data_IF_844156947474
#
_entry.id   IF_844156947474
#
_cell.length_a   1.000
_cell.length_b   1.000
_cell.length_c   1.000
_cell.angle_alpha   90.00
_cell.angle_beta   90.00
_cell.angle_gamma   90.00
#
_symmetry.space_group_name_H-M   'P 1'
#
loop_
_entity.id
_entity.type
_entity.pdbx_description
1 polymer ?
#
# COMPACT_ATOMS: atom_id res chain seq x y z
N UNK A 1 -5.42 -3.07 -30.33
CA UNK A 1 -6.35 -3.94 -30.95
C UNK A 1 -7.14 -4.89 -30.18
N UNK A 2 -8.85 -5.34 -30.56
CA UNK A 2 -9.85 -5.74 -29.87
C UNK A 2 -9.07 -7.39 -29.28
N UNK A 3 -7.74 -7.89 -30.16
CA UNK A 3 -7.33 -8.91 -29.48
C UNK A 3 -6.37 -8.36 -28.46
N UNK A 4 -5.72 -7.26 -28.21
CA UNK A 4 -4.61 -7.24 -27.51
C UNK A 4 -5.82 -6.41 -26.19
N UNK A 5 -6.89 -5.86 -26.38
CA UNK A 5 -7.92 -5.91 -25.51
C UNK A 5 -8.36 -6.85 -24.75
N UNK A 6 -8.86 -7.63 -25.34
CA UNK A 6 -8.83 -9.23 -24.54
C UNK A 6 -7.91 -10.18 -24.04
N UNK A 7 -7.04 -10.16 -24.58
CA UNK A 7 -5.75 -10.48 -23.38
C UNK A 7 -5.31 -9.23 -22.47
N UNK A 8 -5.39 -7.76 -22.55
CA UNK A 8 -5.32 -7.00 -21.23
C UNK A 8 -6.41 -7.10 -20.42
N UNK A 9 -7.42 -7.69 -20.45
CA UNK A 9 -8.37 -7.91 -19.71
C UNK A 9 -7.97 -9.68 -19.01
N UNK A 10 -8.00 -10.51 -19.56
CA UNK A 10 -7.42 -11.57 -19.45
C UNK A 10 -6.33 -11.40 -18.10
N UNK A 11 -5.51 -10.61 -18.02
CA UNK A 11 -4.06 -10.33 -17.27
C UNK A 11 -5.00 -9.53 -16.04
N UNK A 12 -5.94 -8.89 -15.85
CA UNK A 12 -6.26 -8.12 -15.43
C UNK A 12 -7.28 -8.89 -14.01
N UNK A 13 -7.63 -10.08 -14.82
CA UNK A 13 -8.86 -10.98 -14.05
C UNK A 13 -8.27 -11.91 -13.82
N UNK A 14 -6.85 -11.89 -13.81
CA UNK A 14 -5.93 -12.99 -13.29
C UNK A 14 -5.27 -12.51 -11.60
N UNK A 15 -5.59 -13.00 -10.37
CA UNK A 15 -4.91 -12.93 -9.40
C UNK A 15 -3.74 -12.64 -9.46
N UNK A 16 -3.16 -11.37 -8.83
CA UNK A 16 -1.57 -11.15 -8.41
C UNK A 16 -0.95 -12.00 -7.66
N UNK A 17 -0.21 -13.23 -7.95
CA UNK A 17 0.86 -14.23 -7.22
C UNK A 17 2.40 -13.79 -7.35
N UNK A 18 3.02 -13.59 -6.43
CA UNK A 18 4.64 -13.85 -6.29
C UNK A 18 4.78 -15.29 -6.74
N UNK A 19 4.75 -15.78 -8.11
CA UNK A 19 4.93 -17.29 -7.78
C UNK A 19 6.99 -16.66 -8.19
N UNK A 20 7.37 -17.59 -7.11
CA UNK A 20 8.81 -18.04 -6.99
C UNK A 20 9.22 -19.66 -6.72
N UNK A 21 7.66 -20.23 -6.24
CA UNK A 21 7.93 -21.53 -5.77
C UNK A 21 6.08 -21.88 -6.84
N UNK A 22 6.87 -23.44 -7.55
CA UNK A 22 5.78 -24.29 -8.36
C UNK A 22 4.73 -24.30 -6.87
N UNK A 23 3.05 -23.78 -7.56
CA UNK A 23 2.20 -24.67 -6.42
C UNK A 23 2.23 -25.86 -6.58
N UNK A 24 2.08 -26.43 -5.23
CA UNK A 24 2.50 -27.90 -5.16
C UNK A 24 1.74 -28.77 -5.51
N UNK A 25 2.05 -29.96 -6.00
CA UNK A 25 1.22 -31.19 -6.46
C UNK A 25 0.09 -31.04 -5.71
N UNK A 26 -1.05 -30.86 -5.73
CA UNK A 26 -2.24 -30.76 -5.47
C UNK A 26 -3.63 -29.67 -5.44
N UNK A 27 -2.93 -28.40 -5.97
CA UNK A 27 -3.64 -27.02 -6.21
C UNK A 27 -3.44 -26.69 -7.48
N UNK A 28 -4.08 -26.17 -8.50
CA UNK A 28 -3.56 -26.01 -9.97
C UNK A 28 -4.86 -24.59 -10.26
N UNK A 29 -5.40 -24.21 -8.55
CA UNK A 29 -6.11 -23.16 -8.64
C UNK A 29 -6.10 -22.29 -7.12
N UNK A 30 -4.89 -21.59 -6.85
CA UNK A 30 -4.61 -21.16 -5.51
C UNK A 30 -3.13 -20.40 -5.40
N UNK A 31 -2.73 -19.28 -5.65
CA UNK A 31 -1.66 -18.75 -5.32
C UNK A 31 -1.58 -18.94 -4.10
N UNK A 32 -0.17 -19.81 -3.59
CA UNK A 32 -0.08 -19.86 -2.13
C UNK A 32 0.73 -18.58 -1.43
N UNK A 33 1.03 -16.95 -2.00
CA UNK A 33 1.45 -16.73 -1.17
C UNK A 33 0.97 -14.42 -1.94
N UNK A 34 -0.13 -14.77 -0.99
CA UNK A 34 -0.54 -12.98 -1.23
C UNK A 34 0.14 -12.17 -0.71
N UNK A 35 0.91 -10.93 -1.39
CA UNK A 35 1.82 -9.90 -0.58
C UNK A 35 0.94 -9.14 -0.01
N UNK A 36 -0.67 -9.10 -0.28
CA UNK A 36 -1.37 -7.89 0.18
C UNK A 36 -1.93 -8.79 1.89
N UNK A 37 -1.67 -9.88 1.97
CA UNK A 37 -1.96 -10.19 3.17
C UNK A 37 -0.55 -10.40 4.65
N UNK A 38 0.46 -9.66 3.96
CA UNK A 38 1.71 -9.42 4.73
C UNK A 38 1.97 -7.83 4.59
N UNK A 39 1.93 -7.31 4.22
CA UNK A 39 1.86 -5.40 3.44
C UNK A 39 0.82 -4.56 4.14
N UNK A 40 -0.82 -5.49 3.66
CA UNK A 40 -1.80 -4.97 4.01
C UNK A 40 -2.52 -4.82 2.43
N UNK A 41 -3.51 -4.27 2.23
CA UNK A 41 -4.44 -4.01 1.32
C UNK A 41 -3.17 -2.78 0.22
N UNK A 42 -3.49 -2.95 -0.73
CA UNK A 42 -2.97 -1.65 -1.76
C UNK A 42 -3.03 0.00 -1.33
N UNK A 43 -4.26 0.08 -1.59
CA UNK A 43 -5.39 0.90 -1.52
C UNK A 43 -4.98 1.62 -0.05
N UNK A 44 -5.12 1.37 1.11
CA UNK A 44 -4.38 1.71 2.52
C UNK A 44 -3.28 2.04 2.14
N UNK A 45 -2.01 1.41 1.83
CA UNK A 45 -0.67 1.52 2.00
C UNK A 45 -0.08 2.50 0.47
N UNK A 46 -1.16 2.69 0.07
CA UNK A 46 -1.01 4.05 -1.10
C UNK A 46 -1.61 5.00 -0.37
N UNK A 47 -2.55 5.24 0.35
CA UNK A 47 -3.20 6.34 0.99
C UNK A 47 -1.94 6.41 2.25
N UNK A 48 -1.55 5.46 2.86
CA UNK A 48 -0.46 5.95 3.92
C UNK A 48 1.11 6.58 3.27
N UNK A 49 1.06 5.92 2.30
CA UNK A 49 2.14 6.42 1.47
C UNK A 49 2.38 8.44 1.08
N UNK A 50 0.95 8.54 -0.22
CA UNK A 50 0.66 9.54 -0.30
C UNK A 50 1.12 10.50 0.96
N UNK A 51 0.10 10.30 1.86
CA UNK A 51 0.17 11.35 3.07
C UNK A 51 1.37 11.93 3.76
N UNK A 52 2.17 10.29 4.09
CA UNK A 52 3.17 10.43 4.99
C UNK A 52 4.19 10.99 3.75
N UNK A 53 4.64 10.94 2.76
CA UNK A 53 5.52 11.41 1.85
C UNK A 53 5.25 12.33 1.44
N UNK A 54 4.30 12.91 1.01
CA UNK A 54 3.83 14.36 -0.06
C UNK A 54 3.90 15.12 1.23
N UNK A 55 3.23 14.37 2.39
CA UNK A 55 2.46 16.50 3.42
C UNK A 55 3.84 16.01 4.63
N UNK A 56 4.08 15.06 5.01
CA UNK A 56 4.86 14.58 5.93
C UNK A 56 3.95 14.47 7.56
N UNK A 57 2.83 14.27 6.90
CA UNK A 57 1.45 14.26 8.25
C UNK A 57 1.72 13.08 9.46
N UNK A 58 1.47 13.17 10.25
CA UNK A 58 1.56 12.45 11.64
C UNK A 58 1.10 11.34 11.31
N UNK A 59 1.14 10.19 11.91
CA UNK A 59 0.20 8.75 11.56
C UNK A 59 -0.96 8.88 12.24
N UNK A 60 -1.35 9.68 13.62
CA UNK A 60 -2.56 9.78 13.87
C UNK A 60 -3.38 10.71 12.48
N UNK A 61 -2.84 11.92 12.17
CA UNK A 61 -3.75 12.47 10.89
C UNK A 61 -4.11 11.62 10.06
N UNK A 62 -2.81 10.78 9.21
CA UNK A 62 -3.49 10.11 8.38
C UNK A 62 -4.23 8.49 8.74
N UNK A 63 -4.42 8.08 10.08
CA UNK A 63 -5.56 7.37 10.45
C UNK A 63 -6.85 8.16 10.59
N UNK A 64 -6.70 9.24 11.01
CA UNK A 64 -7.77 10.25 10.82
C UNK A 64 -8.23 10.26 9.14
N UNK A 65 -7.41 10.43 8.72
CA UNK A 65 -7.96 10.61 6.97
C UNK A 65 -8.56 9.34 6.47
N UNK A 66 -7.82 8.25 6.48
CA UNK A 66 -8.12 7.62 6.18
C UNK A 66 -9.78 6.53 6.66
N UNK A 67 -9.64 6.43 7.99
CA UNK A 67 -11.05 6.42 8.22
C UNK A 67 -11.92 7.06 7.78
N UNK A 68 -11.82 8.24 7.46
CA UNK A 68 -12.64 9.10 6.74
C UNK A 68 -13.25 8.71 5.21
N UNK A 69 -12.39 8.69 4.87
CA UNK A 69 -11.85 7.59 3.66
C UNK A 69 -12.72 6.32 3.46
N UNK A 70 -12.39 5.71 4.09
CA UNK A 70 -12.45 4.05 3.88
C UNK A 70 -13.49 3.99 5.15
N UNK A 71 -13.60 4.52 6.03
CA UNK A 71 -14.64 3.61 7.24
C UNK A 71 -15.90 3.54 7.06
N UNK A 72 -16.64 3.82 5.48
CA UNK A 72 -17.81 3.59 5.13
C UNK A 72 -17.92 3.73 3.66
N UNK A 73 -17.80 2.61 2.78
CA UNK A 73 -17.98 2.61 1.63
C UNK A 73 -19.07 2.81 0.72
N UNK A 74 -20.31 3.66 1.39
CA UNK A 74 -21.46 4.35 0.64
C UNK A 74 -20.84 5.85 0.31
N UNK A 75 -20.14 6.16 1.80
CA UNK A 75 -19.89 7.76 1.50
C UNK A 75 -18.52 8.10 0.57
N UNK A 76 -18.58 8.97 -0.22
CA UNK A 76 -17.34 9.56 -1.05
C UNK A 76 -18.01 9.08 -2.86
N UNK A 77 -16.84 8.89 -3.42
CA UNK A 77 -16.84 8.58 -4.64
C UNK A 77 -16.08 7.56 -5.23
N UNK A 78 -16.40 6.55 -6.06
CA UNK A 78 -15.31 5.52 -6.15
C UNK A 78 -15.18 5.58 -7.63
N UNK A 79 -14.10 5.10 -7.94
CA UNK A 79 -14.16 5.11 -9.56
C UNK A 79 -14.64 4.16 -10.27
N UNK A 80 -15.47 4.73 -11.03
CA UNK A 80 -16.42 3.87 -12.22
C UNK A 80 -16.03 2.33 -12.56
N UNK A 81 -14.95 2.61 -12.72
CA UNK A 81 -14.16 1.39 -13.21
C UNK A 81 -13.93 -0.13 -11.87
N UNK A 82 -14.22 0.48 -10.33
CA UNK A 82 -14.42 -0.67 -9.46
C UNK A 82 -15.54 -0.85 -8.71
N UNK A 83 -15.79 -2.21 -9.54
CA UNK A 83 -17.26 -2.63 -8.88
C UNK A 83 -17.32 -2.96 -7.79
N UNK A 84 -18.92 -2.76 -7.44
CA UNK A 84 -19.63 -2.23 -6.18
C UNK A 84 -18.64 -3.60 -5.18
N UNK A 85 -18.51 -4.75 -5.19
CA UNK A 85 -17.85 -6.13 -4.93
C UNK A 85 -16.46 -5.72 -4.14
N UNK A 86 -16.26 -5.39 -4.76
CA UNK A 86 -14.65 -4.18 -4.54
C UNK A 86 -14.43 -3.16 -3.88
N UNK A 87 -15.57 -2.69 -3.57
CA UNK A 87 -15.47 -1.45 -2.95
C UNK A 87 -15.86 -2.10 -1.23
N UNK A 88 -14.09 -2.05 -1.11
CA UNK A 88 -13.56 -2.19 0.83
C UNK A 88 -13.99 -1.28 1.68
N UNK A 89 -13.99 -1.62 3.06
CA UNK A 89 -14.54 -0.60 4.09
C UNK A 89 -13.29 -1.45 5.39
N UNK A 90 -12.55 0.07 6.30
CA UNK A 90 -12.00 -0.35 7.22
C UNK A 90 -12.51 -0.03 8.18
N UNK A 91 -11.97 -0.58 9.42
CA UNK A 91 -12.54 -0.25 10.71
C UNK A 91 -11.38 0.77 11.08
N UNK A 92 -11.39 1.07 12.20
CA UNK A 92 -10.29 1.95 13.23
C UNK A 92 -9.17 1.16 13.27
N UNK A 93 -9.39 -0.06 13.71
CA UNK A 93 -8.74 -1.16 14.14
C UNK A 93 -7.15 -1.58 12.54
N UNK A 94 -8.16 -1.95 12.00
CA UNK A 94 -7.84 -2.46 10.70
C UNK A 94 -6.76 -1.83 10.28
N UNK A 95 -7.32 0.12 10.00
CA UNK A 95 -6.42 0.55 9.38
C UNK A 95 -5.38 1.54 10.35
N UNK A 96 -5.37 1.26 11.78
CA UNK A 96 -4.21 1.53 12.52
C UNK A 96 -3.03 0.01 12.53
N UNK A 97 -3.60 -0.89 12.45
CA UNK A 97 -2.80 -2.16 12.21
C UNK A 97 -2.23 -1.69 10.52
N UNK A 98 -2.56 -1.92 9.90
CA UNK A 98 -2.26 -1.43 8.17
C UNK A 98 -0.95 -0.44 8.24
N UNK A 99 -1.54 0.83 9.10
CA UNK A 99 -0.42 2.17 9.51
C UNK A 99 0.58 1.05 10.00
N UNK A 100 0.27 0.71 11.37
CA UNK A 100 1.75 0.37 11.97
C UNK A 100 2.82 -0.39 10.91
N UNK A 101 2.07 -1.32 10.13
CA UNK A 101 2.92 -1.86 9.19
C UNK A 101 3.61 -1.47 8.08
N UNK A 102 3.12 -0.48 7.50
CA UNK A 102 3.19 0.95 6.68
C UNK A 102 4.35 1.72 7.21
N UNK A 103 4.40 2.10 8.74
CA UNK A 103 5.57 2.37 9.26
C UNK A 103 6.63 1.96 9.81
N UNK A 104 6.64 0.46 10.11
CA UNK A 104 7.56 -0.21 10.35
C UNK A 104 8.25 -0.33 9.17
N UNK A 105 7.57 -1.06 8.35
CA UNK A 105 8.21 -1.20 6.85
C UNK A 105 9.22 0.03 6.37
N UNK A 106 7.80 0.80 5.88
CA UNK A 106 8.49 2.71 5.15
C UNK A 106 10.02 2.78 5.93
N UNK A 107 9.59 3.28 7.01
CA UNK A 107 11.22 3.83 7.84
C UNK A 107 12.07 2.95 8.18
N UNK A 108 12.02 1.82 8.30
CA UNK A 108 13.11 0.54 9.14
C UNK A 108 13.49 -0.43 8.52
N UNK A 109 12.93 -0.73 7.39
CA UNK A 109 13.22 -2.50 6.88
C UNK A 109 13.48 -1.82 5.12
N UNK A 110 13.05 -1.03 4.94
CA UNK A 110 12.99 -0.77 3.07
C UNK A 110 13.77 0.57 2.88
N UNK A 111 14.41 1.35 3.29
CA UNK A 111 15.03 1.95 2.85
C UNK A 111 16.35 2.05 1.82
N UNK A 112 17.37 0.74 2.73
CA UNK A 112 18.51 0.34 2.32
C UNK A 112 18.33 0.38 0.81
N UNK A 113 16.71 -0.59 0.41
CA UNK A 113 16.42 -1.49 -0.90
C UNK A 113 16.33 -0.07 -1.61
N UNK A 114 15.91 1.26 -1.63
CA UNK A 114 15.87 2.48 -2.41
C UNK A 114 16.77 3.31 -2.74
N UNK A 115 18.11 2.84 -1.83
CA UNK A 115 19.27 3.84 -2.09
C UNK A 115 20.24 3.16 -3.15
N UNK A 116 19.81 2.08 -4.23
CA UNK A 116 20.44 1.40 -5.11
C UNK A 116 19.47 1.07 -5.81
N UNK A 117 17.87 2.25 -6.11
CA UNK A 117 17.17 2.22 -6.72
C UNK A 117 17.47 2.45 -8.35
N UNK A 118 17.40 1.49 -9.83
CA UNK A 118 17.41 1.94 -11.20
C UNK A 118 16.72 3.33 -11.71
N UNK A 119 17.27 3.73 -12.68
CA UNK A 119 16.99 4.87 -13.35
C UNK A 119 15.47 4.90 -13.59
N UNK A 120 14.22 5.46 -13.38
CA UNK A 120 13.22 5.55 -13.82
C UNK A 120 12.43 6.91 -13.56
N UNK A 121 11.45 7.47 -14.78
CA UNK A 121 10.45 8.49 -14.88
C UNK A 121 9.56 8.38 -13.37
N UNK A 122 9.37 9.71 -12.94
CA UNK A 122 8.83 10.14 -11.95
C UNK A 122 7.48 9.87 -12.37
N UNK A 123 6.18 9.37 -12.01
CA UNK A 123 4.91 9.54 -12.49
C UNK A 123 4.15 10.36 -11.39
N UNK A 124 2.79 10.90 -11.32
CA UNK A 124 2.01 11.16 -10.44
C UNK A 124 2.44 12.78 -9.39
N UNK A 125 1.73 13.38 -9.01
CA UNK A 125 2.61 14.57 -8.03
C UNK A 125 2.22 14.05 -6.58
N UNK A 126 2.52 12.87 -6.53
CA UNK A 126 2.44 12.34 -5.25
C UNK A 126 3.85 12.20 -4.89
N UNK A 127 4.69 12.43 -4.90
CA UNK A 127 6.26 12.17 -5.25
C UNK A 127 6.71 10.70 -5.89
N UNK A 128 8.06 10.49 -5.67
CA UNK A 128 8.81 9.30 -6.04
C UNK A 128 9.83 8.69 -5.09
N UNK A 129 9.84 7.31 -4.79
CA UNK A 129 11.11 7.02 -3.80
C UNK A 129 12.67 6.77 -4.47
N UNK A 130 12.73 7.67 -5.49
CA UNK A 130 13.99 7.86 -5.98
C UNK A 130 15.29 8.73 -4.53
N UNK A 131 16.15 8.01 -4.55
CA UNK A 131 16.75 8.47 -3.48
C UNK A 131 17.58 9.51 -3.80
N UNK A 132 17.86 10.09 -5.78
CA UNK A 132 18.03 11.16 -6.15
C UNK A 132 16.79 11.97 -6.75
N UNK A 133 16.05 11.87 -5.94
CA UNK A 133 14.39 12.75 -6.43
C UNK A 133 13.93 13.23 -4.94
N UNK A 134 12.77 12.50 -5.05
CA UNK A 134 11.79 13.61 -3.82
C UNK A 134 12.03 12.56 -2.36
N UNK A 135 12.87 11.32 -2.44
CA UNK A 135 12.54 10.81 -0.91
C UNK A 135 14.19 10.38 -0.40
N UNK A 136 14.71 11.36 0.14
CA UNK A 136 16.25 11.40 0.73
C UNK A 136 16.10 10.54 1.86
N UNK A 137 16.37 9.95 2.11
CA UNK A 137 16.17 9.18 3.75
C UNK A 137 17.67 8.21 3.87
N UNK A 138 18.00 8.46 5.48
CA UNK A 138 19.21 7.22 6.49
C UNK A 138 18.75 5.59 5.53
N UNK A 139 19.25 4.83 5.27
CA UNK A 139 19.33 3.39 5.72
C UNK A 139 19.43 2.86 6.38
N UNK A 140 19.54 3.08 7.33
CA UNK A 140 19.75 3.33 9.12
C UNK A 140 18.40 3.75 9.54
N UNK A 141 18.11 4.35 9.14
CA UNK A 141 16.82 5.12 10.33
C UNK A 141 15.84 3.97 11.10
N UNK A 142 14.78 4.92 11.66
CA UNK A 142 14.21 3.90 13.02
C UNK A 142 13.11 4.26 12.89
N UNK A 143 11.75 3.43 12.90
CA UNK A 143 10.65 3.81 12.44
C UNK A 143 9.47 4.22 14.22
N UNK A 144 10.55 3.86 15.23
CA UNK A 144 10.24 4.18 16.81
C UNK A 144 9.34 5.21 16.93
N UNK A 145 9.70 6.74 16.49
CA UNK A 145 9.15 7.70 17.09
C UNK A 145 7.34 7.69 16.17
N UNK A 146 7.66 6.64 15.13
CA UNK A 146 6.42 6.99 14.26
C UNK A 146 5.63 6.05 15.22
N UNK A 147 6.17 4.63 15.14
CA UNK A 147 4.76 3.53 16.07
C UNK A 147 4.53 4.04 17.42
N UNK A 148 5.13 4.74 18.16
CA UNK A 148 5.23 5.73 19.71
C UNK A 148 3.66 6.65 19.37
N UNK A 149 3.94 8.00 18.37
CA UNK A 149 2.77 8.20 17.66
C UNK A 149 1.60 7.85 17.50
N UNK A 150 1.53 6.96 16.56
CA UNK A 150 0.71 6.15 16.28
C UNK A 150 -0.39 5.17 17.19
N UNK A 151 0.66 4.57 18.37
CA UNK A 151 -0.11 4.12 19.76
C UNK A 151 -0.73 5.09 20.43
N UNK A 152 -0.07 5.72 21.15
CA UNK A 152 -0.45 6.94 22.00
C UNK A 152 -1.65 8.39 21.77
N UNK A 153 -1.60 8.36 20.35
CA UNK A 153 -2.59 9.00 19.61
C UNK A 153 -3.84 8.84 18.44
N UNK A 154 -3.59 7.74 18.44
CA UNK A 154 -4.80 6.66 17.50
C UNK A 154 -5.48 5.37 18.61
N UNK A 155 -6.73 6.04 19.05
CA UNK A 155 -7.68 5.18 19.66
C UNK A 155 -7.70 3.71 19.57
N UNK A 156 -7.78 2.71 20.38
CA UNK A 156 -8.13 1.15 19.82
C UNK A 156 -9.39 0.81 19.73
#
# INVERSE_FOLDING_TARGET
TPAASTILQSILDTEISPELVPAGRGSQDAPAQSTQAKIGPYELQDFHLYYVSRFGFRPSKVAFLSRHAWGDRTRGRWPDFIAPAARNEYDLAAIKHWLNVFLYRFFQISQFKRSALPNGPKVGSGGSLSPRGDWRAPSDSESAVWLEELRTKVPD
#
